data_IF_503889451551
#
_entry.id   IF_503889451551
#
_cell.length_a   1.000
_cell.length_b   1.000
_cell.length_c   1.000
_cell.angle_alpha   90.00
_cell.angle_beta   90.00
_cell.angle_gamma   90.00
#
_symmetry.space_group_name_H-M   'P 1'
#
loop_
_entity.id
_entity.type
_entity.pdbx_description
1 polymer ?
#
# COMPACT_ATOMS: atom_id res chain seq x y z
N UNK A 1 -12.08 3.78 2.24
CA UNK A 1 -10.02 3.90 3.17
C UNK A 1 -9.99 2.43 3.25
N UNK A 2 -8.91 2.41 3.16
CA UNK A 2 -8.10 0.70 3.51
C UNK A 2 -7.26 0.75 4.42
N UNK A 3 -7.22 0.09 5.82
CA UNK A 3 -6.55 0.08 7.20
C UNK A 3 -5.35 -1.01 7.17
N UNK A 4 -4.00 -0.56 7.05
CA UNK A 4 -3.00 -1.85 7.11
C UNK A 4 -1.89 -1.79 8.38
N UNK A 5 -2.21 -2.78 9.31
CA UNK A 5 -1.35 -2.61 10.55
C UNK A 5 -0.18 -2.95 10.04
N UNK A 6 0.76 -2.16 10.43
CA UNK A 6 2.33 -2.53 10.28
C UNK A 6 2.89 -2.37 11.21
N UNK A 7 3.95 -3.84 11.50
CA UNK A 7 4.75 -3.80 12.75
C UNK A 7 5.72 -2.63 13.19
N UNK A 8 5.82 -1.28 12.17
CA UNK A 8 6.62 -0.35 12.48
C UNK A 8 5.68 1.33 12.39
N UNK A 9 6.32 1.91 13.14
CA UNK A 9 5.64 3.56 12.49
C UNK A 9 6.11 4.49 11.33
N UNK A 10 7.24 3.56 10.68
CA UNK A 10 8.06 4.15 9.45
C UNK A 10 7.27 3.69 8.44
N UNK A 11 6.84 4.91 7.45
CA UNK A 11 5.77 4.50 5.94
C UNK A 11 7.19 4.26 5.12
N UNK A 12 6.17 3.02 4.66
CA UNK A 12 7.06 2.16 3.57
C UNK A 12 6.36 3.16 2.19
N UNK A 13 7.00 3.31 0.97
CA UNK A 13 6.21 3.70 0.06
C UNK A 13 4.85 3.00 -0.83
N UNK A 14 4.31 3.35 -0.81
CA UNK A 14 2.75 2.81 -1.19
C UNK A 14 2.01 3.09 -2.69
N UNK A 15 1.93 1.95 -3.61
CA UNK A 15 1.84 2.09 -4.67
C UNK A 15 -0.02 1.11 -5.09
N UNK A 16 -0.82 1.82 -5.49
CA UNK A 16 -2.06 1.40 -5.08
C UNK A 16 -2.12 1.20 -7.06
N UNK A 17 -2.88 0.33 -7.38
CA UNK A 17 -3.00 -0.20 -8.80
C UNK A 17 -4.84 -0.75 -8.66
N UNK A 18 -5.56 -0.36 -9.77
CA UNK A 18 -6.77 -1.32 -10.46
C UNK A 18 -6.66 -2.59 -10.99
N UNK A 19 -7.54 -2.86 -11.09
CA UNK A 19 -7.54 -4.24 -11.40
C UNK A 19 -6.97 -4.40 -12.91
N UNK A 20 -7.33 -3.62 -13.46
CA UNK A 20 -6.08 -3.11 -15.01
C UNK A 20 -5.29 -2.99 -14.80
N UNK A 21 -4.33 -3.41 -13.63
CA UNK A 21 -2.98 -2.71 -13.34
C UNK A 21 -2.50 -1.41 -13.13
N UNK A 22 -3.35 -0.45 -13.41
CA UNK A 22 -2.93 0.92 -14.08
C UNK A 22 -2.59 1.68 -12.29
N UNK A 23 -1.72 2.36 -12.13
CA UNK A 23 -1.38 2.73 -10.71
C UNK A 23 -2.28 4.28 -10.89
N UNK A 24 -2.76 4.74 -9.38
CA UNK A 24 -3.86 5.32 -8.86
C UNK A 24 -2.89 5.84 -8.04
N UNK A 25 -3.05 7.96 -8.16
CA UNK A 25 -2.43 8.42 -7.21
C UNK A 25 -3.71 8.75 -6.10
N UNK A 26 -3.62 7.85 -4.84
CA UNK A 26 -4.32 8.02 -3.82
C UNK A 26 -3.05 8.26 -2.82
N UNK A 27 -3.39 9.37 -1.64
CA UNK A 27 -3.18 9.87 -0.56
C UNK A 27 -3.24 8.90 0.53
N UNK A 28 -1.71 8.89 1.02
CA UNK A 28 -1.87 7.97 2.16
C UNK A 28 -1.22 8.69 3.70
N UNK A 29 -1.41 7.99 4.49
CA UNK A 29 -0.70 8.45 5.58
C UNK A 29 -0.44 7.50 6.84
N UNK A 30 0.59 7.62 7.68
CA UNK A 30 0.58 6.82 9.07
C UNK A 30 0.35 7.41 10.22
N UNK A 31 -0.96 6.50 11.05
CA UNK A 31 -1.33 6.92 11.89
C UNK A 31 -0.26 5.57 12.91
N UNK A 32 0.23 6.31 13.90
CA UNK A 32 1.03 5.42 14.88
C UNK A 32 1.53 4.30 13.59
N UNK A 33 1.29 2.83 13.67
CA UNK A 33 1.54 1.95 12.95
C UNK A 33 0.61 1.26 12.58
N UNK A 34 -0.06 2.34 11.75
CA UNK A 34 -1.58 2.02 11.04
C UNK A 34 -1.60 2.47 9.99
N UNK A 35 -0.94 2.53 8.83
CA UNK A 35 -0.67 2.80 7.40
C UNK A 35 -2.57 2.86 6.58
N UNK A 36 -2.98 4.19 6.60
CA UNK A 36 -4.15 4.72 6.21
C UNK A 36 -4.30 5.07 4.65
N UNK A 37 -5.18 4.04 4.19
CA UNK A 37 -4.65 4.47 2.54
C UNK A 37 -6.02 4.99 2.15
N UNK A 38 -6.29 5.83 1.31
CA UNK A 38 -7.28 7.30 0.57
C UNK A 38 -8.04 6.41 -0.49
N UNK A 39 -8.09 4.98 -0.67
CA UNK A 39 -9.54 4.24 -1.63
C UNK A 39 -9.62 2.66 -0.67
N UNK A 40 -10.28 2.00 -1.43
CA UNK A 40 -10.39 0.63 -1.11
C UNK A 40 -9.95 -0.06 -2.80
N UNK A 41 -8.61 -0.28 -3.02
CA UNK A 41 -7.57 -0.75 -3.94
C UNK A 41 -7.75 -1.99 -4.20
N UNK A 42 -8.00 -2.56 -5.58
CA UNK A 42 -7.73 -3.80 -5.88
C UNK A 42 -6.49 -4.28 -5.66
N UNK A 43 -5.49 -3.49 -5.64
CA UNK A 43 -4.07 -4.09 -5.19
C UNK A 43 -3.60 -2.87 -4.52
N UNK A 44 -2.60 -3.06 -3.36
CA UNK A 44 -1.83 -2.52 -2.67
C UNK A 44 -0.25 -2.79 -2.85
N UNK A 45 0.77 -2.15 -3.31
CA UNK A 45 1.84 -2.95 -3.22
C UNK A 45 2.73 -1.89 -1.96
N UNK A 46 3.46 -2.54 -1.17
CA UNK A 46 4.14 -1.91 -0.30
C UNK A 46 5.76 -2.19 -0.36
N UNK A 47 6.62 -1.00 -0.62
CA UNK A 47 8.11 -0.76 -0.80
C UNK A 47 8.66 -0.53 0.32
N UNK A 48 9.28 -1.47 0.88
CA UNK A 48 11.20 -0.84 1.84
C UNK A 48 11.96 -1.07 1.26
N UNK A 49 13.17 -0.64 1.94
CA UNK A 49 14.63 -0.99 1.35
C UNK A 49 15.00 -0.16 0.23
N UNK A 50 16.13 -0.23 0.47
CA UNK A 50 17.27 1.12 -0.93
C UNK A 50 16.84 -0.14 -2.18
N UNK A 51 17.36 1.16 -3.20
CA UNK A 51 17.02 0.23 -5.06
C UNK A 51 17.61 -0.74 -5.41
N UNK A 52 19.24 -1.02 -4.19
CA UNK A 52 19.61 -2.18 -4.59
C UNK A 52 19.39 -3.57 -3.88
N UNK A 53 18.45 -2.99 -3.12
CA UNK A 53 17.95 -4.49 -2.11
C UNK A 53 16.21 -3.81 -1.55
N UNK A 54 15.35 -3.69 -2.27
CA UNK A 54 14.22 -3.74 -2.89
C UNK A 54 13.35 -4.94 -1.99
N UNK A 55 12.60 -4.46 -1.17
CA UNK A 55 11.20 -5.65 -0.71
C UNK A 55 10.13 -5.36 -0.78
N UNK A 56 9.18 -6.06 -1.37
CA UNK A 56 7.81 -5.52 -1.44
C UNK A 56 6.69 -6.60 -1.02
N UNK A 57 5.82 -6.27 -0.77
CA UNK A 57 4.78 -7.25 0.10
C UNK A 57 3.67 -6.14 -0.98
N UNK A 58 3.02 -7.69 -1.66
CA UNK A 58 1.49 -6.95 -2.13
C UNK A 58 0.14 -7.75 -1.76
N UNK A 59 -0.72 -6.81 -1.57
CA UNK A 59 -2.35 -7.39 -0.82
C UNK A 59 -2.94 -6.95 -2.50
N UNK A 60 -3.14 -8.15 -2.46
CA UNK A 60 -4.16 -8.18 -3.47
C UNK A 60 -5.92 -8.01 -2.66
N UNK A 61 -6.83 -7.39 -3.40
CA UNK A 61 -8.05 -7.49 -2.65
C UNK A 61 -8.79 -8.39 -3.86
N UNK A 62 -9.38 -9.63 -3.36
CA UNK A 62 -10.06 -10.61 -4.60
C UNK A 62 -11.66 -10.20 -4.32
N UNK A 63 -11.97 -10.11 -3.57
CA UNK A 63 -13.23 -9.49 -2.66
C UNK A 63 -13.77 -8.21 -3.58
N UNK A 64 -13.13 -7.10 -4.15
CA UNK A 64 -13.31 -5.97 -4.32
C UNK A 64 -12.14 -4.83 -5.25
N UNK A 65 -12.37 -4.12 -6.00
CA UNK A 65 -13.54 -3.40 -6.51
C UNK A 65 -13.42 -4.08 -8.16
#
# INVERSE_FOLDING_TARGET
MTYIRLPTGKPPMVLVRNKAGKSLLVGYRMEGHTLAVGAIPYRIDLLTGHWSHLAEIRLTNEAGA
#
